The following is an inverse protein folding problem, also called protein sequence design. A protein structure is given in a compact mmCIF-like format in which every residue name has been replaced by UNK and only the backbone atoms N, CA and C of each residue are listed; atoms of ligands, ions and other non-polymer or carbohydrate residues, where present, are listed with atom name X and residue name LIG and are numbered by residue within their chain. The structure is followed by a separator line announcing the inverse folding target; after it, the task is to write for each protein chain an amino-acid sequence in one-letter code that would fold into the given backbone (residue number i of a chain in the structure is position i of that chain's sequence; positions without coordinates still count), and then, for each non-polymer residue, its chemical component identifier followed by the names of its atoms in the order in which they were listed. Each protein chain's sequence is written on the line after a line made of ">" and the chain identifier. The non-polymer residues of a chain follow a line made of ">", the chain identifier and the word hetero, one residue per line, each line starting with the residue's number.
data_IF_868437657413
#
_entry.id   IF_868437657413
#
_cell.length_a   1.000
_cell.length_b   1.000
_cell.length_c   1.000
_cell.angle_alpha   90.00
_cell.angle_beta   90.00
_cell.angle_gamma   90.00
#
_symmetry.space_group_name_H-M   'P 1'
#
loop_
_entity.id
_entity.type
_entity.pdbx_description
1 polymer ?
#
# COMPACT_ATOMS: atom_id res chain seq x y z
N UNK A 1 -18.41 -15.67 4.97
CA UNK A 1 -17.29 -15.62 4.25
C UNK A 1 -16.77 -14.22 2.97
N UNK A 2 -16.38 -13.49 3.56
CA UNK A 2 -16.12 -12.50 2.23
C UNK A 2 -14.83 -13.13 1.23
N UNK A 3 -15.37 -12.80 0.10
CA UNK A 3 -14.10 -13.13 -0.92
C UNK A 3 -13.37 -11.82 -1.45
N UNK A 4 -12.37 -11.79 -1.08
CA UNK A 4 -11.51 -10.60 -1.21
C UNK A 4 -11.53 -10.95 -3.03
N UNK A 5 -11.83 -9.79 -3.33
CA UNK A 5 -12.04 -9.11 -4.84
C UNK A 5 -10.57 -8.74 -5.92
N UNK A 6 -10.46 -9.11 -6.64
CA UNK A 6 -8.90 -9.80 -6.95
C UNK A 6 -8.81 -7.81 -8.08
N UNK A 7 -8.06 -7.31 -7.98
CA UNK A 7 -7.78 -6.17 -8.87
C UNK A 7 -6.65 -5.49 -9.24
N UNK A 8 -6.83 -5.43 -10.37
CA UNK A 8 -5.41 -5.51 -11.41
C UNK A 8 -4.93 -3.57 -11.26
N UNK A 9 -4.32 -3.72 -10.68
CA UNK A 9 -3.43 -2.40 -11.00
C UNK A 9 -2.31 -2.66 -11.84
N UNK A 10 -2.31 -1.44 -12.88
CA UNK A 10 -1.53 -0.93 -14.11
C UNK A 10 -0.73 0.15 -13.65
N UNK A 11 0.61 0.03 -13.13
CA UNK A 11 1.49 1.55 -13.34
C UNK A 11 2.46 1.44 -14.19
N UNK A 12 2.03 2.50 -15.02
CA UNK A 12 2.67 2.67 -15.88
C UNK A 12 4.43 3.67 -15.54
N UNK A 13 3.99 4.23 -14.26
CA UNK A 13 5.17 4.80 -13.33
C UNK A 13 5.11 4.50 -12.38
N UNK A 14 6.50 4.29 -11.45
CA UNK A 14 6.64 4.07 -10.31
C UNK A 14 5.82 4.95 -9.03
N UNK A 15 5.43 4.30 -8.19
CA UNK A 15 4.42 4.92 -7.05
C UNK A 15 6.25 5.31 -6.09
N UNK A 16 6.51 6.23 -6.03
CA UNK A 16 7.20 6.45 -4.61
C UNK A 16 6.63 6.81 -3.48
N UNK A 17 7.41 6.29 -2.03
CA UNK A 17 6.86 6.39 -1.33
C UNK A 17 8.18 7.33 -0.05
N UNK A 18 7.52 8.06 0.56
CA UNK A 18 8.67 8.35 1.90
C UNK A 18 8.75 7.94 3.11
N UNK A 19 9.04 8.03 3.61
CA UNK A 19 9.62 7.80 5.32
C UNK A 19 7.91 8.05 6.09
N UNK A 20 6.98 7.37 6.88
CA UNK A 20 5.76 7.87 7.49
C UNK A 20 5.58 8.72 8.47
N UNK A 21 4.90 9.97 8.55
CA UNK A 21 5.08 10.48 9.65
C UNK A 21 4.88 10.13 10.56
N UNK A 22 5.25 8.86 11.06
CA UNK A 22 4.76 8.53 12.40
C UNK A 22 6.06 7.46 13.04
N UNK A 23 6.12 6.78 13.75
CA UNK A 23 7.18 6.04 14.74
C UNK A 23 6.35 5.05 14.93
N UNK A 24 6.72 3.85 14.62
CA UNK A 24 6.50 2.11 14.35
C UNK A 24 7.73 1.83 15.07
N UNK A 25 7.15 0.17 15.65
CA UNK A 25 8.25 -0.71 16.31
C UNK A 25 8.78 -2.27 15.66
N UNK A 26 7.39 -2.57 15.05
CA UNK A 26 6.62 -3.79 14.12
C UNK A 26 6.17 -3.48 13.04
N UNK A 27 5.57 -4.51 12.43
CA UNK A 27 4.44 -4.11 11.53
C UNK A 27 3.01 -4.10 11.94
N UNK A 28 2.38 -4.63 12.81
CA UNK A 28 1.01 -4.23 13.91
C UNK A 28 1.09 -3.03 13.92
N UNK A 29 2.62 -2.32 14.96
CA UNK A 29 2.31 -1.32 15.25
C UNK A 29 2.02 0.07 13.70
N UNK A 30 3.04 -0.07 12.76
CA UNK A 30 3.07 0.38 11.71
C UNK A 30 1.20 0.35 10.81
N UNK A 31 0.81 -1.09 10.98
CA UNK A 31 -0.61 -1.04 10.78
C UNK A 31 -1.43 -0.32 11.22
N UNK A 32 -1.55 -0.14 12.39
CA UNK A 32 -2.54 0.55 13.58
C UNK A 32 -2.51 2.47 13.61
N UNK A 33 -0.94 2.37 13.63
CA UNK A 33 -0.24 3.68 13.21
C UNK A 33 -0.74 4.41 11.56
N UNK A 34 -0.79 3.29 10.55
CA UNK A 34 -1.40 4.00 9.45
C UNK A 34 -2.41 3.93 9.10
N UNK A 35 -3.33 3.05 9.76
CA UNK A 35 -4.87 3.47 10.50
C UNK A 35 -5.30 4.88 10.49
N UNK A 36 -4.88 5.05 11.53
CA UNK A 36 -4.53 6.50 12.45
C UNK A 36 -4.62 7.56 11.61
N UNK A 37 -3.17 7.70 11.11
CA UNK A 37 -2.70 8.65 10.51
C UNK A 37 -3.57 8.87 8.95
N UNK A 38 -4.67 7.68 8.44
CA UNK A 38 -5.33 7.79 6.92
C UNK A 38 -6.84 8.13 7.70
N UNK A 39 -7.36 8.20 9.06
CA UNK A 39 -8.34 8.29 9.01
C UNK A 39 -8.49 9.77 8.75
N UNK A 40 -7.52 10.58 9.22
CA UNK A 40 -7.47 12.45 9.08
C UNK A 40 -6.97 12.54 7.51
N UNK A 41 -6.62 11.71 6.71
CA UNK A 41 -6.23 12.11 5.54
C UNK A 41 -6.94 12.28 4.30
N UNK A 42 -6.09 13.09 3.60
CA UNK A 42 -7.51 13.58 2.34
C UNK A 42 -7.32 12.15 1.37
N UNK A 43 -8.30 12.13 0.58
CA UNK A 43 -8.60 11.07 0.00
C UNK A 43 -7.61 11.12 -1.34
N UNK A 44 -6.73 9.98 -1.74
CA UNK A 44 -5.78 9.64 -2.49
C UNK A 44 -4.29 9.88 -1.51
N UNK A 45 -4.64 9.74 -0.36
CA UNK A 45 -3.14 9.45 0.59
C UNK A 45 -3.41 7.67 0.52
N UNK A 46 -1.72 7.22 0.45
CA UNK A 46 -1.63 5.69 0.82
C UNK A 46 -0.52 5.45 1.94
N UNK A 47 -0.79 4.34 2.88
CA UNK A 47 0.28 4.12 2.91
C UNK A 47 0.61 2.15 2.74
N UNK A 48 1.97 2.08 2.37
CA UNK A 48 2.33 0.59 2.21
C UNK A 48 3.17 0.13 3.49
N UNK A 49 3.04 -1.66 3.45
CA UNK A 49 3.12 -1.83 4.70
C UNK A 49 3.53 -3.39 3.68
N UNK A 50 5.41 -3.10 3.84
CA UNK A 50 5.81 -4.75 3.01
C UNK A 50 6.98 -5.68 4.20
N UNK A 51 6.43 -6.47 3.88
CA UNK A 51 6.91 -7.85 4.63
C UNK A 51 7.36 -9.15 3.85
N UNK A 52 8.10 -9.88 4.36
CA UNK A 52 8.83 -11.05 3.87
C UNK A 52 7.54 -12.16 4.00
N UNK A 53 7.91 -13.10 3.16
CA UNK A 53 7.02 -14.14 3.83
C UNK A 53 6.40 -14.75 4.86
N UNK A 54 7.60 -14.08 6.17
CA UNK A 54 7.76 -14.61 7.42
C UNK A 54 7.04 -13.50 8.24
N UNK A 55 6.38 -12.58 7.34
CA UNK A 55 5.81 -11.14 7.85
C UNK A 55 6.95 -10.53 9.21
N UNK A 56 8.05 -10.39 8.64
CA UNK A 56 9.34 -9.66 9.13
C UNK A 56 9.04 -8.10 8.56
N UNK A 57 8.94 -7.14 9.13
CA UNK A 57 8.27 -6.05 8.17
C UNK A 57 10.11 -5.46 7.38
N UNK A 58 10.12 -5.20 6.30
CA UNK A 58 11.30 -4.81 5.45
C UNK A 58 11.19 -3.23 5.30
N UNK A 59 9.88 -2.34 5.34
CA UNK A 59 9.60 -1.74 5.20
C UNK A 59 8.39 -0.47 5.50
N UNK A 60 8.21 0.46 5.90
CA UNK A 60 6.48 1.22 5.20
C UNK A 60 7.02 2.18 5.08
N UNK A 61 6.23 2.53 3.76
CA UNK A 61 5.93 4.03 2.86
C UNK A 61 4.66 4.24 3.13
N UNK A 62 4.63 5.72 2.83
CA UNK A 62 3.47 6.93 2.62
C UNK A 62 4.13 7.72 1.44
N UNK A 63 2.40 7.68 1.06
CA UNK A 63 2.76 8.75 -0.32
C UNK A 63 1.21 9.36 -0.04
N UNK A 64 1.47 10.72 -0.21
CA UNK A 64 0.16 11.69 0.22
C UNK A 64 -0.26 12.08 -1.03
N UNK A 65 -1.43 12.96 -1.18
CA UNK A 65 -2.15 13.26 -1.52
C UNK A 65 -1.86 13.55 -2.86
N UNK A 66 -2.28 13.40 -4.18
CA UNK A 66 -1.85 13.53 -5.60
C UNK A 66 -1.66 15.36 -5.49
N UNK A 67 -0.39 15.60 -5.78
CA UNK A 67 -0.59 17.02 -6.08
C UNK A 67 -1.23 17.51 -7.18
N UNK A 68 -1.78 18.56 -7.10
CA UNK A 68 -2.24 19.52 -8.56
C UNK A 68 -1.49 19.13 -9.94
N UNK A 69 -0.33 18.93 -10.01
CA UNK A 69 0.57 18.42 -11.08
C UNK A 69 0.53 17.29 -11.31
N UNK A 70 0.05 16.36 -10.69
CA UNK A 70 0.30 15.15 -10.53
C UNK A 70 -0.97 14.23 -11.30
N UNK A 71 -2.14 15.38 -11.12
CA UNK A 71 -3.58 15.09 -11.60
C UNK A 71 -3.34 15.48 -13.15
N UNK A 72 -3.19 16.78 -13.22
CA UNK A 72 -2.91 17.43 -14.45
C UNK A 72 -2.53 16.63 -15.44
N UNK A 73 -1.38 15.87 -15.31
CA UNK A 73 -0.36 14.88 -15.65
C UNK A 73 -1.03 13.51 -16.03
N UNK A 74 -1.95 13.40 -14.99
CA UNK A 74 -2.68 11.79 -15.13
C UNK A 74 -3.73 12.31 -15.96
N UNK A 75 -4.68 13.24 -16.24
CA UNK A 75 -5.12 13.72 -17.02
C UNK A 75 -4.95 13.46 -18.63
N UNK A 76 -4.02 14.26 -18.49
CA UNK A 76 -3.06 14.51 -19.91
C UNK A 76 -2.47 13.28 -20.67
N UNK A 77 -2.34 12.24 -19.69
CA UNK A 77 -1.88 10.83 -20.20
C UNK A 77 -0.05 11.23 -20.32
N UNK A 78 0.53 12.15 -19.66
CA UNK A 78 1.86 12.83 -19.36
C UNK A 78 3.08 11.68 -18.39
N UNK A 79 3.75 11.98 -18.20
CA UNK A 79 4.93 11.42 -17.51
C UNK A 79 4.54 12.18 -15.94
N UNK A 80 3.96 11.92 -15.07
CA UNK A 80 4.54 12.00 -13.79
C UNK A 80 5.16 13.13 -13.10
N UNK A 81 5.12 14.17 -12.24
CA UNK A 81 7.02 14.61 -11.77
C UNK A 81 6.84 13.57 -11.38
N UNK A 82 8.98 13.27 -11.10
CA UNK A 82 9.49 12.51 -10.26
C UNK A 82 9.17 13.44 -9.14
N UNK A 83 8.71 11.84 -8.07
CA UNK A 83 8.94 12.44 -6.50
C UNK A 83 9.83 12.01 -6.10
N UNK A 84 10.64 12.64 -4.78
CA UNK A 84 11.82 11.93 -4.18
C UNK A 84 11.81 10.68 -2.81
N UNK A 85 11.88 9.59 -2.56
CA UNK A 85 11.41 8.89 -1.19
C UNK A 85 12.46 7.51 -1.27
N UNK A 86 12.16 6.99 -0.50
CA UNK A 86 13.07 5.62 0.27
C UNK A 86 13.05 4.25 -0.53
N UNK A 87 11.97 4.36 -0.82
CA UNK A 87 11.28 3.30 -1.93
C UNK A 87 10.07 3.93 -3.11
N UNK A 88 10.14 2.01 -4.18
CA UNK A 88 9.39 2.49 -5.17
C UNK A 88 8.86 0.93 -4.92
N UNK A 89 7.43 1.25 -5.63
CA UNK A 89 6.64 0.16 -6.17
C UNK A 89 6.58 0.36 -7.54
N UNK A 90 7.47 -0.66 -8.25
CA UNK A 90 8.28 -0.45 -9.75
C UNK A 90 6.98 -0.11 -10.36
N UNK A 91 7.49 0.79 -11.92
CA UNK A 91 6.16 0.21 -12.87
C UNK A 91 6.02 -1.00 -13.45
N UNK A 92 4.39 -1.20 -13.44
CA UNK A 92 4.33 -2.97 -13.74
C UNK A 92 2.83 -3.40 -13.68
N UNK A 93 2.41 -4.14 -13.81
CA UNK A 93 0.93 -5.04 -13.21
C UNK A 93 1.33 -5.83 -12.20
N UNK A 94 0.29 -5.63 -11.17
CA UNK A 94 0.56 -6.00 -10.04
C UNK A 94 -1.55 -6.48 -9.49
N UNK A 95 -1.32 -8.00 -9.49
CA UNK A 95 -2.84 -8.48 -8.66
C UNK A 95 -2.77 -8.49 -7.40
N UNK A 96 -3.53 -7.40 -7.14
CA UNK A 96 -4.00 -7.12 -5.67
C UNK A 96 -5.41 -7.52 -5.11
N UNK A 97 -5.41 -8.06 -4.01
CA UNK A 97 -6.60 -8.69 -3.34
C UNK A 97 -7.05 -7.66 -2.52
N UNK A 98 -8.26 -6.92 -2.90
CA UNK A 98 -8.87 -5.71 -1.98
C UNK A 98 -9.82 -6.71 -1.36
N UNK A 99 -9.69 -5.94 -0.30
CA UNK A 99 -10.93 -6.41 0.52
C UNK A 99 -10.83 -5.12 1.65
N UNK A 100 -12.23 -5.47 3.05
CA UNK A 100 -12.01 -4.23 3.88
C UNK A 100 -11.42 -4.24 4.94
N UNK A 101 -11.34 -3.04 5.35
CA UNK A 101 -10.39 -2.70 6.05
C UNK A 101 -10.38 -4.08 7.71
N UNK A 102 -9.40 -4.96 7.88
CA UNK A 102 -9.12 -5.36 8.56
C UNK A 102 -8.98 -4.99 9.97
N UNK A 103 -9.33 -5.79 11.11
CA UNK A 103 -8.73 -4.69 12.55
C UNK A 103 -7.41 -5.06 12.74
N UNK A 104 -6.42 -5.72 12.14
CA UNK A 104 -5.03 -6.29 12.45
C UNK A 104 -4.47 -6.76 10.98
N UNK A 105 -3.20 -6.07 11.01
CA UNK A 105 -2.50 -6.71 10.06
C UNK A 105 -2.13 -8.62 9.82
N UNK A 106 -2.63 -9.20 11.29
CA UNK A 106 -2.27 -10.33 11.65
C UNK A 106 -3.39 -10.67 10.99
N UNK A 107 -4.40 -10.56 11.08
CA UNK A 107 -6.03 -10.94 9.95
C UNK A 107 -5.47 -10.40 8.48
N UNK A 108 -4.95 -9.51 7.95
CA UNK A 108 -5.07 -9.53 6.81
C UNK A 108 -3.58 -10.68 5.79
N UNK A 109 -2.67 -11.23 6.64
CA UNK A 109 -1.96 -11.65 6.68
C UNK A 109 -2.31 -13.66 6.44
N UNK A 110 -3.08 -13.79 7.53
CA UNK A 110 -4.31 -14.75 7.48
C UNK A 110 -4.79 -15.40 6.17
N UNK A 111 -5.15 -14.31 5.65
CA UNK A 111 -6.25 -14.39 4.06
C UNK A 111 -4.35 -14.47 3.41
N UNK A 112 -3.35 -14.61 3.51
CA UNK A 112 -2.38 -14.81 2.59
C UNK A 112 -2.13 -16.44 2.53
N UNK A 113 -1.79 -17.26 1.22
CA UNK A 113 -1.20 -18.43 1.16
C UNK A 113 0.56 -18.19 1.06
N UNK A 114 1.09 -18.05 2.26
CA UNK A 114 2.36 -17.97 3.04
C UNK A 114 2.97 -18.98 2.29
N UNK A 115 3.59 -18.88 1.17
CA UNK A 115 4.18 -20.20 0.78
C UNK A 115 6.37 -20.10 1.26
N UNK A 116 6.37 -21.29 2.16
CA UNK A 116 7.64 -20.83 2.68
C UNK A 116 9.04 -20.97 1.84
N UNK A 117 8.60 -21.42 0.38
CA UNK A 117 9.64 -21.94 -0.74
C UNK A 117 9.77 -20.43 -1.53
N UNK A 118 10.84 -19.77 -1.14
CA UNK A 118 10.94 -18.66 -2.04
C UNK A 118 11.27 -17.22 -0.87
N UNK A 119 11.67 -16.13 -1.88
CA UNK A 119 11.66 -14.79 -0.48
C UNK A 119 10.84 -14.02 -1.51
N UNK A 120 8.90 -14.72 -0.96
CA UNK A 120 8.04 -13.66 -1.17
C UNK A 120 8.10 -12.65 -0.68
N UNK A 121 7.89 -11.57 -1.24
CA UNK A 121 7.58 -10.07 -0.48
C UNK A 121 5.96 -9.84 -0.18
N UNK A 122 5.28 -9.65 0.91
CA UNK A 122 4.19 -9.31 1.12
C UNK A 122 3.99 -8.12 1.20
N UNK A 123 2.91 -7.18 0.13
CA UNK A 123 2.85 -5.97 0.23
C UNK A 123 1.78 -5.41 0.50
N UNK A 124 1.17 -5.13 2.05
CA UNK A 124 0.07 -4.67 2.45
C UNK A 124 -0.34 -2.80 1.86
N UNK A 125 -1.00 -2.52 1.26
CA UNK A 125 -1.20 -1.09 0.60
C UNK A 125 -2.81 -0.73 1.53
N UNK A 126 -2.88 0.53 1.96
CA UNK A 126 -3.70 1.18 2.66
C UNK A 126 -3.98 2.09 1.96
N UNK A 127 -5.08 2.53 1.06
CA UNK A 127 -5.89 3.39 0.54
C UNK A 127 -6.71 4.11 0.85
N UNK A 128 -6.64 5.47 1.34
CA UNK A 128 -8.02 6.82 1.63
C UNK A 128 -8.41 6.95 -0.14
N UNK A 129 -9.55 5.96 0.05
CA UNK A 129 -10.49 6.31 -1.53
C UNK A 129 -11.12 7.50 -0.95
N UNK A 130 -12.16 7.98 0.11
CA UNK A 130 -12.51 8.85 0.19
C UNK A 130 -12.54 9.32 1.69
N UNK A 131 -13.71 10.02 2.06
CA UNK A 131 -13.43 10.93 3.67
C UNK A 131 -13.81 10.08 5.00
N UNK A 132 -14.16 8.97 4.40
CA UNK A 132 -14.76 7.69 5.83
C UNK A 132 -14.18 6.48 4.92
N UNK A 133 -13.61 6.14 4.16
CA UNK A 133 -13.24 4.87 3.65
C UNK A 133 -11.51 4.49 3.33
N UNK A 134 -11.18 3.76 3.96
CA UNK A 134 -9.73 2.86 3.83
C UNK A 134 -9.92 1.98 3.26
N UNK A 135 -8.98 1.03 2.35
CA UNK A 135 -9.75 0.18 1.45
C UNK A 135 -8.07 -0.58 1.90
N UNK A 136 -8.12 -1.87 2.10
CA UNK A 136 -6.62 -2.58 2.59
C UNK A 136 -6.40 -3.85 1.07
N UNK A 137 -5.62 -3.55 0.45
CA UNK A 137 -5.00 -3.99 -0.77
C UNK A 137 -4.25 -5.04 -0.36
N UNK A 138 -3.74 -6.24 -0.50
CA UNK A 138 -2.67 -7.07 -0.34
C UNK A 138 -1.93 -7.63 -1.37
N UNK A 139 -0.82 -7.34 -2.04
CA UNK A 139 -0.08 -8.30 -2.96
C UNK A 139 0.92 -9.24 -2.62
N UNK A 140 1.01 -10.20 -3.00
CA UNK A 140 2.23 -11.10 -3.10
C UNK A 140 2.82 -11.42 -4.09
N UNK A 141 4.56 -10.81 -3.99
CA UNK A 141 5.33 -11.03 -5.09
C UNK A 141 5.60 -12.41 -4.57
N UNK A 142 5.92 -12.93 -5.91
CA UNK A 142 6.59 -14.34 -5.95
C UNK A 142 8.06 -14.57 -6.77
#
# INVERSE_FOLDING_TARGET
>A
MYRPDSMMLSLIQPIIYQAPPFVYQNGEDAYQSALSLLDDAPSGCEVVIALTSTARLLFVGFKGEPSQEELLAIERGEEQPQAEGDYELEAGRYEFFQMALPDSLSSILSLAPIAIDGPARIYVRLLKEGPLSIIAQLWIAR
#
